data_IF_477673735090
#
_entry.id   IF_477673735090
#
_cell.length_a   1.000
_cell.length_b   1.000
_cell.length_c   1.000
_cell.angle_alpha   90.00
_cell.angle_beta   90.00
_cell.angle_gamma   90.00
#
_symmetry.space_group_name_H-M   'P 1'
#
loop_
_entity.id
_entity.type
_entity.pdbx_description
1 polymer ?
2 branched ?
3 branched ?
4 non-polymer ?
5 water ?
#
# COMPACT_ATOMS: atom_id res chain seq x y z
N UNK A 5 -2.64 25.27 5.08
CA UNK A 5 -2.84 25.75 3.67
C UNK A 5 -3.81 24.84 2.92
N UNK A 6 -3.28 23.96 2.08
CA UNK A 6 -4.13 23.08 1.32
C UNK A 6 -3.88 23.14 -0.17
N UNK A 7 -2.77 23.75 -0.55
CA UNK A 7 -2.42 23.88 -1.97
C UNK A 7 -1.56 22.73 -2.50
N UNK A 8 -2.06 22.06 -3.53
CA UNK A 8 -1.37 20.94 -4.18
C UNK A 8 -0.86 19.85 -3.24
N UNK A 9 -1.75 18.94 -2.87
CA UNK A 9 -1.39 17.80 -2.02
C UNK A 9 -0.71 18.20 -0.72
N UNK A 10 -1.45 18.87 0.18
CA UNK A 10 -0.98 19.35 1.48
C UNK A 10 -0.36 18.28 2.37
N UNK A 11 -1.14 17.25 2.69
CA UNK A 11 -0.68 16.18 3.57
C UNK A 11 0.62 15.52 3.12
N UNK A 12 1.12 15.88 1.94
CA UNK A 12 2.37 15.30 1.46
C UNK A 12 3.57 16.18 1.76
N UNK A 13 3.35 17.48 1.91
CA UNK A 13 4.43 18.40 2.18
C UNK A 13 5.08 18.28 3.56
N UNK A 14 4.45 17.52 4.45
CA UNK A 14 5.00 17.37 5.80
C UNK A 14 6.28 16.54 5.87
N UNK A 15 6.57 15.79 4.81
CA UNK A 15 7.76 14.94 4.84
C UNK A 15 8.59 14.95 3.58
N UNK A 16 9.79 14.40 3.70
CA UNK A 16 10.69 14.27 2.55
C UNK A 16 10.56 12.80 2.21
N UNK A 17 10.16 12.51 0.98
CA UNK A 17 9.95 11.15 0.53
C UNK A 17 11.06 10.63 -0.35
N UNK A 18 11.43 9.37 -0.18
CA UNK A 18 12.47 8.77 -1.00
C UNK A 18 11.89 7.83 -2.04
N UNK A 19 12.63 7.69 -3.14
CA UNK A 19 12.24 6.81 -4.23
C UNK A 19 13.57 6.32 -4.79
N UNK A 20 13.55 5.20 -5.50
CA UNK A 20 14.82 4.70 -6.02
C UNK A 20 14.73 4.14 -7.43
N UNK A 21 15.86 4.19 -8.12
CA UNK A 21 16.00 3.63 -9.45
C UNK A 21 17.07 2.58 -9.20
N UNK A 22 16.65 1.37 -8.87
CA UNK A 22 17.59 0.29 -8.56
C UNK A 22 18.51 -0.06 -9.73
N UNK A 23 17.99 -0.02 -10.95
CA UNK A 23 18.80 -0.35 -12.11
C UNK A 23 20.00 0.58 -12.25
N UNK A 24 19.87 1.82 -11.76
CA UNK A 24 20.95 2.79 -11.86
C UNK A 24 21.55 3.25 -10.54
N UNK A 25 21.19 2.58 -9.46
CA UNK A 25 21.74 2.91 -8.15
C UNK A 25 21.53 4.39 -7.78
N UNK A 26 20.32 4.89 -7.99
CA UNK A 26 19.97 6.28 -7.70
C UNK A 26 18.90 6.33 -6.60
N UNK A 27 19.14 7.15 -5.58
CA UNK A 27 18.19 7.33 -4.49
C UNK A 27 17.68 8.76 -4.61
N UNK A 28 16.36 8.91 -4.74
CA UNK A 28 15.78 10.24 -4.87
C UNK A 28 15.10 10.67 -3.58
N UNK A 29 15.17 11.97 -3.31
CA UNK A 29 14.52 12.56 -2.15
C UNK A 29 13.52 13.53 -2.78
N UNK A 30 12.26 13.40 -2.37
CA UNK A 30 11.20 14.24 -2.90
C UNK A 30 10.52 15.09 -1.85
N UNK A 31 10.45 16.38 -2.11
CA UNK A 31 9.77 17.30 -1.21
C UNK A 31 8.99 18.22 -2.12
N UNK A 32 7.70 17.91 -2.27
CA UNK A 32 6.79 18.65 -3.13
C UNK A 32 6.75 20.15 -2.84
N UNK A 33 7.12 20.51 -1.62
CA UNK A 33 7.14 21.90 -1.21
C UNK A 33 8.53 22.55 -1.36
N UNK A 34 9.53 21.72 -1.62
CA UNK A 34 10.89 22.21 -1.80
C UNK A 34 11.63 22.65 -0.55
N UNK A 35 11.88 21.73 0.38
CA UNK A 35 12.59 22.05 1.60
C UNK A 35 13.02 20.79 2.35
N UNK A 36 13.87 19.99 1.69
CA UNK A 36 14.36 18.75 2.26
C UNK A 36 15.61 18.97 3.12
N UNK A 37 16.14 20.18 3.09
CA UNK A 37 17.32 20.49 3.88
C UNK A 37 18.58 19.73 3.54
N UNK A 38 18.89 19.62 2.25
CA UNK A 38 20.10 18.92 1.82
C UNK A 38 21.03 19.92 1.13
N UNK A 39 22.05 20.36 1.85
CA UNK A 39 23.02 21.32 1.34
C UNK A 39 23.51 21.02 -0.07
N UNK A 40 23.69 19.75 -0.38
CA UNK A 40 24.17 19.36 -1.69
C UNK A 40 23.13 19.52 -2.79
N UNK A 41 21.86 19.57 -2.41
CA UNK A 41 20.77 19.72 -3.37
C UNK A 41 20.40 21.17 -3.68
N UNK A 42 20.53 22.04 -2.69
CA UNK A 42 20.16 23.43 -2.87
C UNK A 42 18.90 23.62 -2.04
N UNK A 43 18.64 24.84 -1.55
CA UNK A 43 17.47 25.12 -0.72
C UNK A 43 16.08 24.96 -1.35
N UNK A 44 15.99 25.04 -2.67
CA UNK A 44 14.69 24.94 -3.34
C UNK A 44 14.45 23.65 -4.14
N UNK A 45 15.36 22.70 -4.02
CA UNK A 45 15.20 21.45 -4.76
C UNK A 45 13.94 20.73 -4.31
N UNK A 46 13.16 20.24 -5.27
CA UNK A 46 11.93 19.51 -4.99
C UNK A 46 12.22 18.02 -5.16
N UNK A 47 13.11 17.72 -6.09
CA UNK A 47 13.50 16.34 -6.35
C UNK A 47 15.02 16.30 -6.40
N UNK A 48 15.63 15.62 -5.45
CA UNK A 48 17.08 15.53 -5.42
C UNK A 48 17.52 14.10 -5.67
N UNK A 49 18.49 13.93 -6.56
CA UNK A 49 18.98 12.61 -6.91
C UNK A 49 20.37 12.37 -6.33
N UNK A 50 20.50 11.30 -5.54
CA UNK A 50 21.77 10.95 -4.94
C UNK A 50 22.37 9.82 -5.78
N UNK A 51 23.40 10.15 -6.55
CA UNK A 51 24.08 9.16 -7.38
C UNK A 51 24.99 8.41 -6.42
N UNK A 52 24.63 7.18 -6.08
CA UNK A 52 25.43 6.41 -5.14
C UNK A 52 26.72 5.89 -5.75
N UNK A 53 26.77 5.80 -7.08
CA UNK A 53 27.97 5.33 -7.76
C UNK A 53 29.12 6.30 -7.56
N UNK A 54 28.84 7.59 -7.72
CA UNK A 54 29.85 8.62 -7.55
C UNK A 54 29.60 9.39 -6.26
N UNK A 55 28.60 8.96 -5.50
CA UNK A 55 28.25 9.61 -4.24
C UNK A 55 28.15 11.13 -4.41
N UNK A 56 27.22 11.56 -5.25
CA UNK A 56 27.03 12.98 -5.49
C UNK A 56 25.54 13.31 -5.58
N UNK A 57 25.20 14.55 -5.25
CA UNK A 57 23.81 14.97 -5.29
C UNK A 57 23.57 15.94 -6.45
N UNK A 58 22.41 15.79 -7.07
CA UNK A 58 22.01 16.65 -8.19
C UNK A 58 20.51 16.90 -8.12
N UNK A 59 20.11 18.17 -8.05
CA UNK A 59 18.69 18.47 -8.02
C UNK A 59 18.20 18.19 -9.42
N UNK A 60 17.09 17.45 -9.55
CA UNK A 60 16.56 17.19 -10.88
C UNK A 60 15.17 17.79 -11.03
N UNK A 61 14.86 18.72 -10.13
CA UNK A 61 13.56 19.39 -10.16
C UNK A 61 13.53 20.46 -9.08
N UNK A 62 13.17 21.69 -9.47
CA UNK A 62 13.15 22.79 -8.52
C UNK A 62 11.72 23.19 -8.15
N UNK A 63 11.48 23.38 -6.85
CA UNK A 63 10.15 23.75 -6.36
C UNK A 63 9.65 25.07 -6.92
N UNK A 64 10.57 25.98 -7.23
CA UNK A 64 10.19 27.28 -7.76
C UNK A 64 9.90 27.28 -9.26
N UNK A 65 10.09 26.12 -9.90
CA UNK A 65 9.82 26.01 -11.33
C UNK A 65 8.80 24.89 -11.52
N UNK A 66 7.71 24.99 -10.75
CA UNK A 66 6.64 24.00 -10.75
C UNK A 66 5.43 24.34 -11.61
N UNK A 67 4.87 23.30 -12.25
CA UNK A 67 3.67 23.45 -13.06
C UNK A 67 2.75 22.38 -12.51
N UNK A 68 1.56 22.77 -12.08
CA UNK A 68 0.64 21.78 -11.52
C UNK A 68 -0.60 21.59 -12.38
N UNK A 69 -1.07 20.36 -12.43
CA UNK A 69 -2.26 19.96 -13.17
C UNK A 69 -3.07 19.11 -12.20
N UNK A 70 -4.29 18.76 -12.57
CA UNK A 70 -5.15 17.97 -11.70
C UNK A 70 -4.38 16.83 -11.00
N UNK A 71 -3.78 15.95 -11.79
CA UNK A 71 -3.03 14.85 -11.20
C UNK A 71 -1.62 14.79 -11.75
N UNK A 72 -0.95 15.94 -11.78
CA UNK A 72 0.41 15.98 -12.28
C UNK A 72 1.21 17.17 -11.78
N UNK A 73 2.44 16.90 -11.35
CA UNK A 73 3.36 17.95 -10.90
C UNK A 73 4.62 17.80 -11.73
N UNK A 74 5.02 18.88 -12.39
CA UNK A 74 6.22 18.85 -13.20
C UNK A 74 7.14 19.90 -12.62
N UNK A 75 8.39 19.51 -12.36
CA UNK A 75 9.38 20.42 -11.81
C UNK A 75 10.52 20.56 -12.84
N UNK A 76 10.76 21.78 -13.36
CA UNK A 76 11.85 22.05 -14.31
C UNK A 76 13.06 22.41 -13.43
N UNK A 77 14.19 22.65 -14.12
CA UNK A 77 15.44 23.11 -13.51
C UNK A 77 16.20 24.02 -14.51
N UNK A 78 17.29 24.66 -14.06
CA UNK A 78 18.10 25.51 -14.96
C UNK A 78 19.34 24.73 -15.40
N UNK A 79 19.35 23.43 -15.09
CA UNK A 79 20.46 22.56 -15.43
C UNK A 79 20.34 21.99 -16.84
N UNK A 80 21.34 22.26 -17.67
CA UNK A 80 21.32 21.75 -19.04
C UNK A 80 21.47 20.25 -19.06
N UNK A 81 20.69 19.61 -19.93
CA UNK A 81 20.72 18.16 -20.07
C UNK A 81 21.87 17.71 -20.97
N UNK A 82 22.16 16.42 -20.97
CA UNK A 82 23.22 15.88 -21.80
C UNK A 82 22.83 16.16 -23.25
N UNK A 83 21.52 16.16 -23.49
CA UNK A 83 21.00 16.43 -24.82
C UNK A 83 20.80 17.94 -24.96
N UNK A 84 21.50 18.53 -25.93
CA UNK A 84 21.44 19.96 -26.20
C UNK A 84 20.03 20.54 -26.24
N UNK A 85 19.89 21.76 -25.73
CA UNK A 85 18.61 22.48 -25.73
C UNK A 85 17.56 22.01 -24.73
N UNK A 86 17.90 21.03 -23.90
CA UNK A 86 16.94 20.55 -22.92
C UNK A 86 17.48 20.70 -21.51
N UNK A 87 16.58 20.97 -20.58
CA UNK A 87 16.95 21.12 -19.17
C UNK A 87 16.48 19.87 -18.44
N UNK A 88 17.09 19.59 -17.30
CA UNK A 88 16.70 18.44 -16.50
C UNK A 88 15.34 18.72 -15.91
N UNK A 89 14.45 17.72 -15.96
CA UNK A 89 13.10 17.86 -15.41
C UNK A 89 12.73 16.62 -14.59
N UNK A 90 11.71 16.77 -13.75
CA UNK A 90 11.19 15.66 -12.94
C UNK A 90 9.67 15.76 -13.12
N UNK A 91 9.00 14.62 -13.23
CA UNK A 91 7.55 14.61 -13.42
C UNK A 91 6.90 13.57 -12.51
N UNK A 92 5.86 13.96 -11.79
CA UNK A 92 5.15 13.05 -10.89
C UNK A 92 3.68 13.00 -11.28
N UNK A 93 3.22 11.82 -11.68
CA UNK A 93 1.82 11.64 -12.03
C UNK A 93 1.14 11.14 -10.77
N UNK A 94 0.01 11.74 -10.41
CA UNK A 94 -0.72 11.33 -9.21
C UNK A 94 -1.99 10.58 -9.58
N UNK A 95 -2.31 9.56 -8.79
CA UNK A 95 -3.51 8.76 -9.00
C UNK A 95 -4.16 8.60 -7.64
N UNK A 96 -5.48 8.47 -7.61
CA UNK A 96 -6.16 8.30 -6.33
C UNK A 96 -5.78 6.94 -5.72
N UNK A 97 -5.53 6.94 -4.42
CA UNK A 97 -5.17 5.71 -3.72
C UNK A 97 -5.90 5.66 -2.39
N UNK A 98 -5.82 4.54 -1.69
CA UNK A 98 -6.50 4.39 -0.39
C UNK A 98 -5.59 4.57 0.83
N UNK A 99 -4.30 4.75 0.58
CA UNK A 99 -3.33 5.00 1.65
C UNK A 99 -2.49 6.15 1.11
N UNK A 100 -1.66 6.76 1.97
CA UNK A 100 -0.82 7.87 1.52
C UNK A 100 0.11 7.44 0.40
N UNK A 101 0.46 6.16 0.40
CA UNK A 101 1.30 5.60 -0.64
C UNK A 101 2.74 6.03 -0.69
N UNK A 102 3.34 5.85 -1.87
CA UNK A 102 4.74 6.21 -2.05
C UNK A 102 4.98 6.63 -3.49
N UNK A 103 5.96 7.52 -3.71
CA UNK A 103 6.26 7.95 -5.08
C UNK A 103 7.10 6.83 -5.70
N UNK A 104 6.56 6.16 -6.72
CA UNK A 104 7.28 5.08 -7.37
C UNK A 104 8.06 5.58 -8.56
N UNK A 105 9.33 5.21 -8.63
CA UNK A 105 10.14 5.60 -9.78
C UNK A 105 9.57 4.80 -10.95
N UNK A 106 9.43 5.44 -12.11
CA UNK A 106 8.89 4.77 -13.28
C UNK A 106 10.02 4.59 -14.29
N UNK A 107 10.64 5.70 -14.67
CA UNK A 107 11.73 5.63 -15.62
C UNK A 107 12.40 6.98 -15.74
N UNK A 108 13.58 7.00 -16.34
CA UNK A 108 14.30 8.24 -16.53
C UNK A 108 14.98 8.25 -17.88
N UNK A 109 14.92 9.39 -18.55
CA UNK A 109 15.58 9.57 -19.84
C UNK A 109 16.83 10.33 -19.40
N UNK A 110 17.62 10.84 -20.33
CA UNK A 110 18.80 11.60 -19.93
C UNK A 110 18.35 12.93 -19.35
N UNK A 111 17.13 13.37 -19.69
CA UNK A 111 16.64 14.65 -19.18
C UNK A 111 15.49 14.62 -18.19
N UNK A 112 14.58 13.65 -18.30
CA UNK A 112 13.43 13.62 -17.41
C UNK A 112 13.33 12.41 -16.50
N UNK A 113 12.97 12.66 -15.25
CA UNK A 113 12.81 11.61 -14.25
C UNK A 113 11.32 11.53 -13.94
N UNK A 114 10.74 10.38 -14.24
CA UNK A 114 9.31 10.13 -14.05
C UNK A 114 8.99 9.30 -12.81
N UNK A 115 7.93 9.71 -12.11
CA UNK A 115 7.47 9.00 -10.91
C UNK A 115 5.96 8.86 -10.96
N UNK A 116 5.42 7.90 -10.20
CA UNK A 116 3.98 7.70 -10.14
C UNK A 116 3.61 7.56 -8.67
N UNK A 117 2.60 8.32 -8.23
CA UNK A 117 2.19 8.30 -6.83
C UNK A 117 0.70 8.05 -6.64
N UNK A 118 0.36 6.86 -6.16
CA UNK A 118 -1.03 6.49 -5.91
C UNK A 118 -1.18 6.87 -4.44
N UNK A 119 -1.99 7.89 -4.17
CA UNK A 119 -2.15 8.40 -2.81
C UNK A 119 -3.52 8.97 -2.49
N UNK A 120 -3.90 8.93 -1.22
CA UNK A 120 -5.19 9.47 -0.80
C UNK A 120 -5.25 10.97 -1.05
N UNK A 121 -4.08 11.57 -1.26
CA UNK A 121 -3.98 13.00 -1.51
C UNK A 121 -4.43 13.44 -2.90
N UNK A 122 -4.53 12.48 -3.83
CA UNK A 122 -4.93 12.81 -5.19
C UNK A 122 -6.32 12.31 -5.56
N UNK A 123 -7.19 12.10 -4.56
CA UNK A 123 -8.54 11.63 -4.83
C UNK A 123 -9.47 12.83 -4.96
N UNK A 124 -10.64 12.61 -5.54
CA UNK A 124 -11.60 13.69 -5.74
C UNK A 124 -12.40 14.01 -4.49
N UNK A 125 -12.48 13.04 -3.59
CA UNK A 125 -13.21 13.25 -2.36
C UNK A 125 -12.33 12.95 -1.16
N UNK A 126 -12.14 13.95 -0.30
CA UNK A 126 -11.32 13.79 0.88
C UNK A 126 -11.75 12.54 1.66
N UNK A 127 -12.81 11.90 1.18
CA UNK A 127 -13.36 10.70 1.81
C UNK A 127 -12.34 9.61 2.14
N UNK A 128 -11.38 9.37 1.24
CA UNK A 128 -10.39 8.32 1.53
C UNK A 128 -9.26 8.75 2.46
N UNK A 129 -9.09 10.06 2.63
CA UNK A 129 -8.02 10.55 3.49
C UNK A 129 -8.15 10.14 4.94
N UNK A 130 -7.02 9.84 5.57
CA UNK A 130 -7.01 9.49 6.98
C UNK A 130 -7.00 10.82 7.73
N UNK A 131 -7.33 10.79 9.02
CA UNK A 131 -7.30 12.00 9.84
C UNK A 131 -5.85 12.44 9.85
N UNK A 132 -4.95 11.46 9.95
CA UNK A 132 -3.52 11.72 9.96
C UNK A 132 -2.82 10.44 9.54
N UNK A 133 -1.90 10.56 8.58
CA UNK A 133 -1.15 9.42 8.08
C UNK A 133 0.30 9.85 7.81
N UNK A 134 1.22 8.94 8.02
CA UNK A 134 2.64 9.22 7.83
C UNK A 134 3.25 8.22 6.85
N UNK A 135 4.43 8.55 6.28
CA UNK A 135 5.12 7.65 5.34
C UNK A 135 5.22 6.27 5.98
N UNK A 136 4.89 5.22 5.24
CA UNK A 136 4.91 3.87 5.80
C UNK A 136 5.86 2.90 5.11
N UNK A 137 7.05 3.36 4.76
CA UNK A 137 8.00 2.52 4.09
C UNK A 137 9.39 3.09 4.31
N UNK A 138 10.42 2.28 4.02
CA UNK A 138 11.80 2.72 4.15
C UNK A 138 12.66 1.90 3.21
N UNK A 139 13.76 2.50 2.75
CA UNK A 139 14.69 1.82 1.87
C UNK A 139 15.91 1.45 2.70
N UNK A 140 16.53 0.32 2.39
CA UNK A 140 17.73 -0.08 3.11
C UNK A 140 18.92 0.36 2.26
N UNK A 141 20.13 0.14 2.77
CA UNK A 141 21.35 0.53 2.06
C UNK A 141 21.46 -0.09 0.68
N UNK A 142 20.84 -1.24 0.47
CA UNK A 142 20.90 -1.90 -0.83
C UNK A 142 19.80 -1.35 -1.75
N UNK A 143 19.10 -0.33 -1.30
CA UNK A 143 18.02 0.29 -2.06
C UNK A 143 16.80 -0.60 -2.23
N UNK A 144 16.64 -1.57 -1.33
CA UNK A 144 15.49 -2.45 -1.36
C UNK A 144 14.41 -1.77 -0.54
N UNK A 145 13.16 -1.90 -0.97
CA UNK A 145 12.05 -1.25 -0.30
C UNK A 145 11.35 -2.13 0.75
N UNK A 146 11.11 -1.58 1.93
CA UNK A 146 10.41 -2.27 3.00
C UNK A 146 9.12 -1.44 3.12
N UNK A 147 8.02 -1.99 2.63
CA UNK A 147 6.75 -1.26 2.57
C UNK A 147 5.60 -1.86 3.41
N UNK A 148 5.14 -1.10 4.38
CA UNK A 148 4.06 -1.56 5.26
C UNK A 148 2.67 -1.09 4.83
N UNK A 149 2.58 -0.40 3.70
CA UNK A 149 1.29 0.09 3.22
C UNK A 149 0.19 -0.97 3.19
N UNK A 150 0.53 -2.23 2.81
CA UNK A 150 -0.49 -3.29 2.78
C UNK A 150 -1.11 -3.61 4.14
N UNK A 151 -0.45 -3.21 5.23
CA UNK A 151 -0.96 -3.47 6.57
C UNK A 151 -1.85 -2.34 7.09
N UNK A 152 -1.83 -1.21 6.40
CA UNK A 152 -2.64 -0.07 6.81
C UNK A 152 -4.12 -0.39 6.65
N UNK A 153 -4.89 -0.23 7.72
CA UNK A 153 -6.33 -0.49 7.64
C UNK A 153 -7.10 0.80 7.40
N UNK A 154 -8.07 0.76 6.48
CA UNK A 154 -8.89 1.92 6.20
C UNK A 154 -10.18 1.81 7.01
N UNK A 155 -10.30 0.70 7.73
CA UNK A 155 -11.45 0.43 8.58
C UNK A 155 -11.03 -0.54 9.68
N UNK A 156 -11.37 -0.21 10.92
CA UNK A 156 -11.04 -1.07 12.04
C UNK A 156 -9.61 -0.93 12.52
N UNK A 157 -9.13 -1.91 13.28
CA UNK A 157 -7.78 -1.86 13.81
C UNK A 157 -7.28 -3.26 14.12
N UNK A 158 -6.07 -3.36 14.68
CA UNK A 158 -5.53 -4.66 15.03
C UNK A 158 -5.56 -4.83 16.54
N UNK A 159 -6.09 -5.96 17.01
CA UNK A 159 -6.12 -6.21 18.45
C UNK A 159 -4.74 -6.75 18.82
N UNK A 160 -4.02 -6.02 19.67
CA UNK A 160 -2.68 -6.46 20.07
C UNK A 160 -2.72 -7.54 21.14
N UNK A 161 -1.80 -8.49 21.05
CA UNK A 161 -1.71 -9.58 22.01
C UNK A 161 -1.05 -9.13 23.30
N UNK A 162 -1.74 -9.32 24.41
CA UNK A 162 -1.22 -8.95 25.71
C UNK A 162 -1.88 -9.81 26.78
N UNK A 163 -1.69 -9.43 28.03
CA UNK A 163 -2.28 -10.19 29.14
C UNK A 163 -3.02 -9.32 30.12
N UNK A 164 -3.99 -8.57 29.62
CA UNK A 164 -4.79 -7.72 30.48
C UNK A 164 -6.21 -7.97 30.02
N UNK A 165 -7.02 -8.61 30.88
CA UNK A 165 -8.41 -8.91 30.58
C UNK A 165 -9.35 -7.77 30.97
N UNK A 166 -8.77 -6.58 31.08
CA UNK A 166 -9.50 -5.35 31.41
C UNK A 166 -9.12 -4.34 30.33
N UNK A 167 -8.01 -4.64 29.66
CA UNK A 167 -7.52 -3.79 28.59
C UNK A 167 -7.62 -4.54 27.28
N UNK A 168 -7.94 -3.79 26.23
CA UNK A 168 -8.02 -4.30 24.87
C UNK A 168 -7.22 -3.23 24.16
N UNK A 169 -6.06 -3.61 23.64
CA UNK A 169 -5.20 -2.65 22.96
C UNK A 169 -5.36 -2.74 21.44
N UNK A 170 -5.88 -1.68 20.85
CA UNK A 170 -6.09 -1.65 19.39
C UNK A 170 -5.16 -0.64 18.72
N UNK A 171 -4.56 -1.05 17.61
CA UNK A 171 -3.66 -0.16 16.88
C UNK A 171 -3.87 -0.25 15.36
N UNK A 172 -3.46 0.79 14.65
CA UNK A 172 -3.53 0.80 13.20
C UNK A 172 -2.08 1.05 12.80
N UNK A 173 -1.78 0.91 11.51
CA UNK A 173 -0.42 1.11 11.04
C UNK A 173 -0.28 2.40 10.24
N UNK A 174 0.61 3.27 10.72
CA UNK A 174 0.91 4.55 10.08
C UNK A 174 -0.20 5.59 10.01
N UNK A 175 -1.32 5.33 10.69
CA UNK A 175 -2.43 6.28 10.69
C UNK A 175 -3.43 6.01 11.80
N UNK A 176 -4.37 6.94 11.97
CA UNK A 176 -5.40 6.81 12.98
C UNK A 176 -6.32 5.66 12.64
N UNK A 177 -7.09 5.23 13.63
CA UNK A 177 -8.05 4.16 13.46
C UNK A 177 -9.36 4.78 13.03
N UNK A 178 -9.97 4.26 11.97
CA UNK A 178 -11.24 4.80 11.51
C UNK A 178 -12.30 4.24 12.45
N UNK A 179 -12.75 5.07 13.38
CA UNK A 179 -13.73 4.65 14.38
C UNK A 179 -15.17 4.77 13.88
N UNK A 180 -15.42 5.68 12.95
CA UNK A 180 -16.75 5.88 12.39
C UNK A 180 -17.19 4.63 11.64
N UNK A 181 -16.39 4.23 10.66
CA UNK A 181 -16.68 3.05 9.85
C UNK A 181 -16.06 1.82 10.48
N UNK A 182 -16.48 1.52 11.71
CA UNK A 182 -15.97 0.36 12.42
C UNK A 182 -17.11 -0.61 12.70
N UNK A 183 -16.88 -1.89 12.46
CA UNK A 183 -17.91 -2.90 12.70
C UNK A 183 -17.81 -3.45 14.11
N UNK A 184 -16.65 -3.28 14.74
CA UNK A 184 -16.44 -3.75 16.11
C UNK A 184 -17.01 -2.76 17.11
N UNK A 185 -17.99 -3.19 17.92
CA UNK A 185 -18.58 -2.31 18.92
C UNK A 185 -17.54 -1.81 19.91
N UNK A 186 -16.39 -2.48 19.93
CA UNK A 186 -15.29 -2.14 20.82
C UNK A 186 -14.52 -0.97 20.23
N UNK A 187 -14.09 -1.12 18.99
CA UNK A 187 -13.33 -0.09 18.29
C UNK A 187 -14.15 1.19 18.12
N UNK A 188 -15.47 1.04 18.02
CA UNK A 188 -16.36 2.18 17.84
C UNK A 188 -16.42 3.07 19.08
N UNK A 189 -15.68 2.69 20.12
CA UNK A 189 -15.66 3.45 21.36
C UNK A 189 -14.40 4.31 21.47
N UNK A 190 -13.47 4.10 20.56
CA UNK A 190 -12.20 4.84 20.54
C UNK A 190 -12.32 6.28 20.03
N UNK A 191 -11.48 7.18 20.56
CA UNK A 191 -11.47 8.59 20.18
C UNK A 191 -10.98 8.77 18.74
N UNK A 192 -11.50 9.78 18.05
CA UNK A 192 -11.09 10.03 16.68
C UNK A 192 -9.67 10.55 16.68
N UNK A 193 -8.91 10.22 15.64
CA UNK A 193 -7.54 10.68 15.55
C UNK A 193 -6.55 9.77 16.24
N UNK A 194 -7.05 8.80 16.99
CA UNK A 194 -6.16 7.87 17.71
C UNK A 194 -5.65 6.75 16.81
N UNK A 195 -4.35 6.51 16.87
CA UNK A 195 -3.69 5.45 16.09
C UNK A 195 -3.50 4.24 17.00
N UNK A 196 -3.58 4.50 18.30
CA UNK A 196 -3.44 3.47 19.31
C UNK A 196 -4.49 3.78 20.37
N UNK A 197 -5.35 2.81 20.63
CA UNK A 197 -6.44 3.00 21.59
C UNK A 197 -6.53 1.91 22.65
N UNK A 198 -6.62 2.33 23.89
CA UNK A 198 -6.72 1.41 25.01
C UNK A 198 -8.16 1.38 25.53
N UNK A 199 -8.83 0.25 25.38
CA UNK A 199 -10.21 0.12 25.83
C UNK A 199 -10.28 -0.65 27.15
N UNK A 200 -10.50 0.09 28.23
CA UNK A 200 -10.58 -0.52 29.56
C UNK A 200 -12.05 -0.74 29.92
N UNK A 201 -12.75 -1.48 29.06
CA UNK A 201 -14.16 -1.77 29.31
C UNK A 201 -15.02 -0.53 29.44
N UNK A 202 -15.96 -0.36 28.51
CA UNK A 202 -16.87 0.79 28.52
C UNK A 202 -16.12 2.11 28.56
N UNK A 203 -14.83 2.06 28.26
CA UNK A 203 -13.99 3.25 28.26
C UNK A 203 -12.83 3.04 27.29
N UNK A 204 -12.50 4.08 26.53
CA UNK A 204 -11.40 4.00 25.57
C UNK A 204 -10.49 5.19 25.79
N UNK A 205 -9.20 5.01 25.58
CA UNK A 205 -8.24 6.08 25.78
C UNK A 205 -7.18 6.16 24.69
N UNK A 206 -7.06 7.33 24.08
CA UNK A 206 -6.08 7.55 23.03
C UNK A 206 -4.70 7.48 23.68
N UNK A 207 -3.95 6.43 23.35
CA UNK A 207 -2.62 6.27 23.93
C UNK A 207 -1.51 6.46 22.89
N UNK A 208 -1.87 7.08 21.77
CA UNK A 208 -0.88 7.33 20.72
C UNK A 208 -1.46 7.82 19.40
N UNK A 209 -0.81 8.81 18.81
CA UNK A 209 -1.23 9.37 17.54
C UNK A 209 -0.03 9.40 16.60
N UNK A 210 -0.26 9.27 15.29
CA UNK A 210 0.87 9.29 14.35
C UNK A 210 1.55 10.65 14.28
N UNK A 211 2.87 10.64 14.10
CA UNK A 211 3.64 11.87 13.98
C UNK A 211 4.75 11.74 12.95
N UNK A 212 5.70 10.85 13.21
CA UNK A 212 6.82 10.65 12.31
C UNK A 212 6.67 9.40 11.44
N UNK A 213 7.32 9.42 10.28
CA UNK A 213 7.23 8.27 9.37
C UNK A 213 7.98 7.05 9.86
N UNK A 214 7.75 5.93 9.18
CA UNK A 214 8.40 4.67 9.50
C UNK A 214 9.92 4.80 9.42
N UNK A 215 10.63 4.09 10.29
CA UNK A 215 12.08 4.17 10.32
C UNK A 215 12.71 2.78 10.28
N UNK A 216 13.84 2.67 9.59
CA UNK A 216 14.54 1.40 9.50
C UNK A 216 15.80 1.45 10.37
N UNK A 217 15.92 0.52 11.30
CA UNK A 217 17.06 0.46 12.21
C UNK A 217 18.07 -0.60 11.77
N UNK A 218 17.57 -1.71 11.24
CA UNK A 218 18.42 -2.78 10.75
C UNK A 218 17.72 -3.32 9.51
N UNK A 219 18.47 -3.99 8.64
CA UNK A 219 17.90 -4.52 7.41
C UNK A 219 16.68 -5.42 7.63
N UNK A 220 16.42 -5.79 8.88
CA UNK A 220 15.28 -6.65 9.19
C UNK A 220 14.40 -6.08 10.30
N UNK A 221 14.61 -4.81 10.64
CA UNK A 221 13.83 -4.17 11.70
C UNK A 221 13.35 -2.76 11.36
N UNK A 222 12.04 -2.57 11.43
CA UNK A 222 11.41 -1.27 11.15
C UNK A 222 10.73 -0.80 12.44
N UNK A 223 10.76 0.50 12.72
CA UNK A 223 10.12 1.00 13.93
C UNK A 223 9.19 2.18 13.67
N UNK A 224 8.02 2.12 14.28
CA UNK A 224 7.02 3.18 14.16
C UNK A 224 6.68 3.69 15.55
N UNK A 225 6.66 5.01 15.72
CA UNK A 225 6.36 5.60 17.03
C UNK A 225 5.14 6.53 17.04
N UNK A 226 4.25 6.30 17.99
CA UNK A 226 3.06 7.13 18.15
C UNK A 226 3.24 7.87 19.47
N UNK A 227 2.83 9.13 19.51
CA UNK A 227 2.98 9.92 20.71
C UNK A 227 1.76 10.78 21.04
N UNK A 228 1.88 11.52 22.13
CA UNK A 228 0.84 12.43 22.58
C UNK A 228 1.53 13.58 23.28
N UNK A 229 1.11 14.80 22.99
CA UNK A 229 1.71 15.97 23.60
C UNK A 229 0.73 16.74 24.47
N UNK A 230 1.26 17.45 25.46
CA UNK A 230 0.42 18.23 26.36
C UNK A 230 -0.23 17.40 27.45
N UNK A 231 -1.02 18.06 28.29
CA UNK A 231 -1.70 17.39 29.39
C UNK A 231 -3.00 16.76 28.89
N UNK A 232 -3.95 16.56 29.80
CA UNK A 232 -5.22 15.97 29.43
C UNK A 232 -5.10 14.47 29.24
N UNK A 233 -4.06 13.89 29.81
CA UNK A 233 -3.80 12.45 29.71
C UNK A 233 -4.80 11.63 30.53
N UNK A 234 -4.98 10.35 30.18
CA UNK A 234 -5.92 9.47 30.88
C UNK A 234 -5.64 9.46 32.39
N UNK A 235 -4.36 9.57 32.73
CA UNK A 235 -3.89 9.60 34.11
C UNK A 235 -3.84 8.28 34.87
N UNK A 236 -4.28 7.20 34.25
CA UNK A 236 -4.23 5.91 34.93
C UNK A 236 -2.75 5.55 35.02
N UNK A 237 -1.95 6.30 34.26
CA UNK A 237 -0.51 6.10 34.19
C UNK A 237 0.32 6.88 35.18
N UNK A 238 -0.31 7.82 35.88
CA UNK A 238 0.43 8.63 36.85
C UNK A 238 1.36 9.61 36.15
N UNK A 239 0.78 10.66 35.57
CA UNK A 239 1.57 11.68 34.91
C UNK A 239 2.47 11.31 33.76
N UNK A 240 2.39 10.06 33.28
CA UNK A 240 3.22 9.64 32.16
C UNK A 240 2.52 9.84 30.82
N UNK A 241 3.14 10.58 29.92
CA UNK A 241 2.57 10.84 28.60
C UNK A 241 2.56 9.56 27.76
N UNK A 242 1.37 9.13 27.33
CA UNK A 242 1.21 7.91 26.52
C UNK A 242 2.12 7.88 25.30
N UNK A 243 2.69 6.71 25.04
CA UNK A 243 3.57 6.52 23.91
C UNK A 243 3.51 5.06 23.49
N UNK A 244 3.55 4.82 22.20
CA UNK A 244 3.51 3.47 21.67
C UNK A 244 4.61 3.31 20.63
N UNK A 245 5.37 2.24 20.74
CA UNK A 245 6.44 1.96 19.79
C UNK A 245 6.26 0.56 19.23
N UNK A 246 6.14 0.49 17.91
CA UNK A 246 5.95 -0.79 17.24
C UNK A 246 7.21 -1.16 16.47
N UNK A 247 7.71 -2.36 16.72
CA UNK A 247 8.89 -2.84 16.02
C UNK A 247 8.44 -3.93 15.07
N UNK A 248 8.56 -3.69 13.76
CA UNK A 248 8.17 -4.68 12.78
C UNK A 248 9.40 -5.48 12.40
N UNK A 249 9.31 -6.80 12.52
CA UNK A 249 10.43 -7.68 12.22
C UNK A 249 10.19 -8.63 11.05
N UNK A 250 11.14 -8.67 10.12
CA UNK A 250 11.07 -9.54 8.96
C UNK A 250 11.70 -10.89 9.35
N UNK A 251 10.91 -11.98 9.36
CA UNK A 251 11.40 -13.31 9.72
C UNK A 251 12.39 -13.84 8.69
N UNK A 252 13.46 -14.47 9.16
CA UNK A 252 14.47 -15.02 8.25
C UNK A 252 13.88 -16.15 7.43
N UNK A 253 12.84 -16.80 7.95
CA UNK A 253 12.19 -17.90 7.26
C UNK A 253 10.69 -17.63 7.13
N UNK A 254 10.10 -18.12 6.05
CA UNK A 254 8.66 -17.95 5.81
C UNK A 254 7.85 -18.66 6.89
N UNK A 255 6.75 -18.05 7.31
CA UNK A 255 5.90 -18.65 8.33
C UNK A 255 4.50 -18.06 8.33
N UNK A 256 3.59 -18.71 9.05
CA UNK A 256 2.21 -18.25 9.15
C UNK A 256 2.17 -16.92 9.88
N UNK A 257 1.24 -16.06 9.49
CA UNK A 257 1.13 -14.76 10.11
C UNK A 257 0.91 -14.78 11.61
N UNK A 258 1.49 -13.79 12.29
CA UNK A 258 1.35 -13.67 13.75
C UNK A 258 0.81 -12.28 14.09
N UNK A 259 0.13 -12.20 15.24
CA UNK A 259 -0.45 -10.95 15.71
C UNK A 259 0.59 -10.09 16.42
N UNK A 260 0.47 -8.74 16.31
CA UNK A 260 1.46 -7.91 17.01
C UNK A 260 1.35 -8.24 18.49
N UNK A 261 2.46 -8.16 19.21
CA UNK A 261 2.46 -8.52 20.62
C UNK A 261 3.05 -7.45 21.54
N UNK A 262 2.41 -7.26 22.69
CA UNK A 262 2.87 -6.29 23.69
C UNK A 262 4.05 -6.90 24.44
N UNK A 263 5.20 -6.24 24.38
CA UNK A 263 6.38 -6.73 25.05
C UNK A 263 6.79 -5.87 26.25
N UNK A 264 6.11 -4.73 26.40
CA UNK A 264 6.39 -3.82 27.51
C UNK A 264 5.19 -2.90 27.71
N UNK A 265 5.00 -2.45 28.94
CA UNK A 265 3.89 -1.57 29.28
C UNK A 265 4.28 -0.73 30.49
N UNK A 266 5.42 -0.06 30.36
CA UNK A 266 5.97 0.77 31.43
C UNK A 266 5.19 2.07 31.69
N UNK A 267 3.90 1.95 32.02
CA UNK A 267 3.06 3.11 32.32
C UNK A 267 2.94 4.11 31.16
N UNK A 268 1.92 3.92 30.33
CA UNK A 268 1.65 4.76 29.15
C UNK A 268 2.73 4.79 28.09
N UNK A 269 3.66 3.85 28.14
CA UNK A 269 4.71 3.84 27.15
C UNK A 269 4.82 2.43 26.60
N UNK A 270 3.76 2.01 25.91
CA UNK A 270 3.64 0.68 25.32
C UNK A 270 4.66 0.37 24.23
N UNK A 271 5.11 -0.88 24.22
CA UNK A 271 6.06 -1.35 23.22
C UNK A 271 5.49 -2.61 22.60
N UNK A 272 5.40 -2.63 21.28
CA UNK A 272 4.84 -3.77 20.57
C UNK A 272 5.80 -4.34 19.53
N UNK A 273 5.82 -5.66 19.43
CA UNK A 273 6.65 -6.34 18.45
C UNK A 273 5.71 -7.05 17.49
N UNK A 274 5.96 -6.88 16.19
CA UNK A 274 5.11 -7.49 15.18
C UNK A 274 6.05 -8.16 14.17
N UNK A 275 6.02 -9.48 14.16
CA UNK A 275 6.83 -10.23 13.22
C UNK A 275 5.98 -10.39 11.98
N UNK A 276 6.39 -9.77 10.88
CA UNK A 276 5.60 -9.84 9.64
C UNK A 276 6.51 -9.74 8.42
N UNK A 277 6.20 -10.52 7.40
CA UNK A 277 7.01 -10.53 6.19
C UNK A 277 6.85 -9.25 5.40
N UNK A 278 5.90 -8.42 5.81
CA UNK A 278 5.72 -7.15 5.14
C UNK A 278 6.89 -6.24 5.48
N UNK A 279 7.64 -6.60 6.51
CA UNK A 279 8.81 -5.83 6.90
C UNK A 279 10.01 -6.21 6.02
N UNK A 280 9.87 -7.28 5.24
CA UNK A 280 10.96 -7.70 4.37
C UNK A 280 11.03 -6.87 3.10
N UNK A 281 12.03 -7.16 2.27
CA UNK A 281 12.20 -6.47 1.00
C UNK A 281 10.92 -6.74 0.22
N UNK A 282 10.36 -5.73 -0.43
CA UNK A 282 9.13 -5.93 -1.20
C UNK A 282 9.28 -6.92 -2.35
N UNK A 283 10.42 -6.89 -3.03
CA UNK A 283 10.64 -7.79 -4.16
C UNK A 283 10.68 -9.26 -3.73
N UNK A 284 10.73 -9.49 -2.43
CA UNK A 284 10.76 -10.85 -1.89
C UNK A 284 9.31 -11.33 -1.72
N UNK A 285 8.39 -10.38 -1.71
CA UNK A 285 6.98 -10.66 -1.55
C UNK A 285 6.18 -10.60 -2.85
N UNK A 286 6.65 -9.82 -3.82
CA UNK A 286 5.88 -9.63 -5.04
C UNK A 286 6.53 -9.93 -6.38
N UNK A 287 5.66 -10.19 -7.36
CA UNK A 287 6.04 -10.44 -8.72
C UNK A 287 5.00 -9.70 -9.58
N UNK A 288 5.40 -9.31 -10.79
CA UNK A 288 4.48 -8.64 -11.68
C UNK A 288 3.97 -9.63 -12.72
N UNK A 289 4.13 -10.92 -12.42
CA UNK A 289 3.68 -12.00 -13.29
C UNK A 289 2.91 -13.00 -12.44
N UNK A 290 2.36 -14.03 -13.06
CA UNK A 290 1.60 -15.02 -12.33
C UNK A 290 2.44 -16.10 -11.65
N UNK A 291 3.71 -15.82 -11.40
CA UNK A 291 4.52 -16.81 -10.72
C UNK A 291 5.49 -16.21 -9.71
N UNK A 292 5.82 -17.00 -8.69
CA UNK A 292 6.77 -16.60 -7.66
C UNK A 292 7.83 -17.70 -7.75
N UNK A 293 9.08 -17.36 -7.46
CA UNK A 293 10.13 -18.39 -7.55
C UNK A 293 10.81 -18.60 -6.22
N UNK A 294 11.44 -19.75 -6.09
CA UNK A 294 12.15 -20.08 -4.87
C UNK A 294 13.32 -19.09 -4.69
N UNK A 295 13.99 -18.79 -5.81
CA UNK A 295 15.14 -17.89 -5.81
C UNK A 295 14.83 -16.48 -5.33
N UNK A 296 13.71 -15.94 -5.77
CA UNK A 296 13.35 -14.58 -5.41
C UNK A 296 12.42 -14.46 -4.21
N UNK A 297 11.51 -15.42 -4.06
CA UNK A 297 10.51 -15.36 -3.00
C UNK A 297 10.53 -16.46 -1.95
N UNK A 298 11.41 -17.44 -2.09
CA UNK A 298 11.47 -18.56 -1.14
C UNK A 298 10.18 -19.37 -1.19
N UNK A 299 9.42 -19.20 -2.26
CA UNK A 299 8.19 -19.95 -2.45
C UNK A 299 8.01 -20.14 -3.96
N UNK A 300 7.58 -21.33 -4.36
CA UNK A 300 7.38 -21.61 -5.77
C UNK A 300 5.89 -21.72 -6.09
N UNK A 301 5.39 -20.76 -6.86
CA UNK A 301 3.99 -20.71 -7.23
C UNK A 301 3.86 -20.37 -8.70
N UNK A 302 2.91 -21.01 -9.38
CA UNK A 302 2.66 -20.73 -10.79
C UNK A 302 1.16 -20.87 -11.00
N UNK A 303 0.50 -19.75 -11.26
CA UNK A 303 -0.94 -19.73 -11.47
C UNK A 303 -1.30 -19.82 -12.95
N UNK A 304 -0.29 -19.84 -13.80
CA UNK A 304 -0.50 -19.92 -15.24
C UNK A 304 -1.47 -21.02 -15.64
N UNK A 305 -1.38 -22.21 -15.01
CA UNK A 305 -2.31 -23.29 -15.38
C UNK A 305 -3.78 -23.02 -15.11
N UNK A 306 -4.10 -21.89 -14.47
CA UNK A 306 -5.49 -21.54 -14.21
C UNK A 306 -6.12 -20.82 -15.40
N UNK A 307 -5.29 -20.42 -16.35
CA UNK A 307 -5.78 -19.72 -17.54
C UNK A 307 -6.13 -20.72 -18.64
N UNK A 308 -5.84 -21.99 -18.38
CA UNK A 308 -6.11 -23.05 -19.33
C UNK A 308 -7.19 -23.97 -18.79
N UNK A 309 -7.98 -24.52 -19.71
CA UNK A 309 -9.05 -25.43 -19.33
C UNK A 309 -9.19 -26.48 -20.42
N UNK A 310 -9.83 -27.60 -20.11
CA UNK A 310 -10.02 -28.64 -21.10
C UNK A 310 -10.93 -28.10 -22.21
N UNK A 311 -10.75 -28.61 -23.43
CA UNK A 311 -11.56 -28.18 -24.56
C UNK A 311 -13.00 -28.67 -24.36
N UNK A 312 -13.60 -28.26 -23.25
CA UNK A 312 -14.96 -28.66 -22.92
C UNK A 312 -15.78 -27.53 -22.27
N UNK A 313 -15.11 -26.62 -21.57
CA UNK A 313 -15.82 -25.53 -20.92
C UNK A 313 -15.24 -24.12 -21.15
N UNK A 314 -16.01 -23.12 -20.75
CA UNK A 314 -15.66 -21.70 -20.90
C UNK A 314 -14.19 -21.33 -20.74
N UNK A 315 -13.74 -20.42 -21.59
CA UNK A 315 -12.35 -19.95 -21.59
C UNK A 315 -12.11 -18.89 -20.52
N UNK A 316 -13.15 -18.59 -19.74
CA UNK A 316 -13.05 -17.59 -18.69
C UNK A 316 -13.88 -18.02 -17.49
N UNK A 317 -13.68 -17.35 -16.36
CA UNK A 317 -14.40 -17.67 -15.14
C UNK A 317 -15.55 -16.70 -14.91
N UNK A 318 -16.63 -17.21 -14.33
CA UNK A 318 -17.81 -16.40 -14.05
C UNK A 318 -18.09 -16.41 -12.56
N UNK A 319 -18.18 -15.23 -11.98
CA UNK A 319 -18.45 -15.09 -10.55
C UNK A 319 -19.68 -14.21 -10.40
N UNK A 320 -20.83 -14.83 -10.11
CA UNK A 320 -22.10 -14.13 -9.96
C UNK A 320 -22.27 -13.44 -8.61
N UNK A 321 -22.99 -12.32 -8.63
CA UNK A 321 -23.27 -11.56 -7.42
C UNK A 321 -24.73 -11.12 -7.46
N UNK A 322 -25.18 -10.44 -6.42
CA UNK A 322 -26.57 -9.99 -6.34
C UNK A 322 -27.04 -9.15 -7.54
N UNK A 323 -26.34 -8.07 -7.82
CA UNK A 323 -26.74 -7.16 -8.90
C UNK A 323 -25.78 -7.12 -10.08
N UNK A 324 -24.63 -7.78 -9.93
CA UNK A 324 -23.65 -7.81 -11.00
C UNK A 324 -23.11 -9.21 -11.22
N UNK A 325 -22.47 -9.38 -12.38
CA UNK A 325 -21.84 -10.63 -12.73
C UNK A 325 -20.39 -10.25 -13.06
N UNK A 326 -19.44 -11.00 -12.52
CA UNK A 326 -18.02 -10.71 -12.77
C UNK A 326 -17.39 -11.77 -13.65
N UNK A 327 -16.65 -11.35 -14.66
CA UNK A 327 -15.98 -12.28 -15.54
C UNK A 327 -14.50 -12.09 -15.33
N UNK A 328 -13.82 -13.20 -15.00
CA UNK A 328 -12.39 -13.14 -14.74
C UNK A 328 -11.57 -13.93 -15.76
N UNK A 329 -10.58 -13.25 -16.33
CA UNK A 329 -9.66 -13.82 -17.31
C UNK A 329 -8.29 -13.62 -16.68
N UNK A 330 -7.78 -14.67 -16.06
CA UNK A 330 -6.51 -14.61 -15.35
C UNK A 330 -5.28 -15.10 -16.07
N UNK A 331 -4.13 -14.51 -15.71
CA UNK A 331 -2.85 -14.87 -16.28
C UNK A 331 -2.84 -14.98 -17.79
N UNK A 332 -3.31 -13.93 -18.46
CA UNK A 332 -3.33 -13.92 -19.91
C UNK A 332 -4.42 -14.73 -20.58
N UNK A 333 -5.37 -15.23 -19.80
CA UNK A 333 -6.46 -16.02 -20.37
C UNK A 333 -7.39 -15.16 -21.24
N UNK A 334 -8.42 -15.78 -21.78
CA UNK A 334 -9.38 -15.06 -22.64
C UNK A 334 -10.57 -14.53 -21.85
N UNK A 335 -11.05 -13.35 -22.25
CA UNK A 335 -12.19 -12.70 -21.59
C UNK A 335 -13.53 -13.08 -22.22
N UNK A 336 -14.61 -12.91 -21.46
CA UNK A 336 -15.94 -13.21 -21.96
C UNK A 336 -16.29 -12.27 -23.11
N UNK A 337 -17.12 -12.74 -24.05
CA UNK A 337 -17.54 -11.93 -25.20
C UNK A 337 -18.08 -10.56 -24.82
N UNK A 338 -18.97 -10.52 -23.83
CA UNK A 338 -19.59 -9.28 -23.37
C UNK A 338 -18.56 -8.19 -23.06
N UNK A 339 -17.41 -8.59 -22.54
CA UNK A 339 -16.34 -7.65 -22.22
C UNK A 339 -15.36 -7.70 -23.38
N UNK A 340 -15.90 -7.37 -24.56
CA UNK A 340 -15.20 -7.38 -25.84
C UNK A 340 -13.75 -6.93 -25.90
N UNK A 341 -13.55 -5.70 -26.38
CA UNK A 341 -12.23 -5.11 -26.54
C UNK A 341 -11.68 -4.64 -25.20
N UNK A 342 -12.57 -4.17 -24.34
CA UNK A 342 -12.26 -3.64 -23.02
C UNK A 342 -10.92 -3.95 -22.37
N UNK A 343 -10.34 -5.11 -22.66
CA UNK A 343 -9.06 -5.50 -22.07
C UNK A 343 -9.11 -5.39 -20.55
N UNK A 344 -9.77 -6.36 -19.94
CA UNK A 344 -9.90 -6.39 -18.50
C UNK A 344 -9.58 -7.79 -18.00
N UNK A 345 -8.95 -7.88 -16.84
CA UNK A 345 -8.66 -9.16 -16.26
C UNK A 345 -9.93 -9.50 -15.48
N UNK A 346 -10.60 -8.45 -15.02
CA UNK A 346 -11.85 -8.57 -14.26
C UNK A 346 -12.82 -7.54 -14.82
N UNK A 347 -14.01 -7.99 -15.18
CA UNK A 347 -15.00 -7.12 -15.76
C UNK A 347 -16.35 -7.30 -15.07
N UNK A 348 -16.94 -6.19 -14.64
CA UNK A 348 -18.22 -6.19 -13.94
C UNK A 348 -19.37 -5.81 -14.85
N UNK A 349 -20.39 -6.67 -14.93
CA UNK A 349 -21.54 -6.41 -15.79
C UNK A 349 -22.83 -6.27 -14.96
N UNK A 350 -23.56 -5.17 -15.17
CA UNK A 350 -24.79 -4.95 -14.43
C UNK A 350 -25.85 -5.93 -14.89
N UNK A 351 -26.39 -6.72 -13.97
CA UNK A 351 -27.42 -7.69 -14.33
C UNK A 351 -28.63 -7.03 -14.98
N UNK A 352 -29.15 -5.99 -14.32
CA UNK A 352 -30.31 -5.25 -14.80
C UNK A 352 -30.11 -4.57 -16.17
N UNK A 353 -28.86 -4.35 -16.55
CA UNK A 353 -28.57 -3.71 -17.84
C UNK A 353 -27.14 -4.02 -18.27
N UNK A 354 -26.99 -5.11 -19.00
CA UNK A 354 -25.68 -5.57 -19.46
C UNK A 354 -24.90 -4.61 -20.37
N UNK A 355 -25.42 -3.41 -20.60
CA UNK A 355 -24.70 -2.46 -21.44
C UNK A 355 -23.76 -1.69 -20.52
N UNK A 356 -23.99 -1.84 -19.22
CA UNK A 356 -23.17 -1.19 -18.21
C UNK A 356 -22.11 -2.18 -17.78
N UNK A 357 -20.91 -2.05 -18.36
CA UNK A 357 -19.83 -2.94 -18.00
C UNK A 357 -18.65 -2.08 -17.58
N UNK A 358 -18.01 -2.46 -16.48
CA UNK A 358 -16.88 -1.69 -15.97
C UNK A 358 -15.64 -2.56 -15.78
N UNK A 359 -14.51 -2.11 -16.33
CA UNK A 359 -13.26 -2.83 -16.17
C UNK A 359 -12.84 -2.66 -14.71
N UNK A 360 -12.68 -3.77 -14.00
CA UNK A 360 -12.30 -3.73 -12.60
C UNK A 360 -10.86 -4.19 -12.37
N UNK A 361 -10.07 -4.20 -13.44
CA UNK A 361 -8.68 -4.63 -13.33
C UNK A 361 -8.17 -4.97 -14.72
N UNK A 362 -6.96 -4.54 -15.04
CA UNK A 362 -6.39 -4.80 -16.36
C UNK A 362 -5.26 -5.81 -16.31
N UNK A 363 -5.12 -6.62 -17.37
CA UNK A 363 -4.06 -7.63 -17.41
C UNK A 363 -2.63 -7.12 -17.28
N UNK A 364 -2.37 -5.92 -17.79
CA UNK A 364 -1.03 -5.36 -17.71
C UNK A 364 -0.73 -4.84 -16.32
N UNK A 365 -1.75 -4.87 -15.46
CA UNK A 365 -1.57 -4.38 -14.11
C UNK A 365 -1.91 -5.40 -13.06
N UNK A 366 -0.91 -6.23 -12.85
CA UNK A 366 -1.00 -7.32 -11.92
C UNK A 366 0.17 -7.43 -10.95
N UNK A 367 -0.19 -7.85 -9.75
CA UNK A 367 0.75 -8.06 -8.67
C UNK A 367 0.37 -9.34 -7.96
N UNK A 368 1.27 -10.30 -7.95
CA UNK A 368 1.07 -11.56 -7.24
C UNK A 368 1.91 -11.39 -5.98
N UNK A 369 1.27 -11.50 -4.82
CA UNK A 369 1.93 -11.30 -3.55
C UNK A 369 1.78 -12.47 -2.60
N UNK A 370 2.87 -12.78 -1.90
CA UNK A 370 2.84 -13.85 -0.90
C UNK A 370 3.49 -13.31 0.35
N UNK A 371 2.70 -13.18 1.41
CA UNK A 371 3.20 -12.68 2.68
C UNK A 371 2.36 -13.20 3.84
N UNK A 372 3.03 -13.59 4.91
CA UNK A 372 2.41 -14.10 6.11
C UNK A 372 1.41 -15.23 5.87
N UNK A 373 1.77 -16.14 4.97
CA UNK A 373 0.93 -17.28 4.69
C UNK A 373 -0.23 -17.08 3.74
N UNK A 374 -0.37 -15.87 3.19
CA UNK A 374 -1.46 -15.59 2.27
C UNK A 374 -0.99 -15.27 0.87
N UNK A 375 -1.62 -15.88 -0.12
CA UNK A 375 -1.29 -15.63 -1.52
C UNK A 375 -2.38 -14.74 -2.10
N UNK A 376 -1.98 -13.60 -2.65
CA UNK A 376 -2.94 -12.65 -3.21
C UNK A 376 -2.58 -12.24 -4.63
N UNK A 377 -3.58 -12.20 -5.50
CA UNK A 377 -3.39 -11.77 -6.88
C UNK A 377 -4.23 -10.51 -6.98
N UNK A 378 -3.60 -9.42 -7.40
CA UNK A 378 -4.26 -8.13 -7.53
C UNK A 378 -4.19 -7.60 -8.96
N UNK A 379 -5.33 -7.23 -9.52
CA UNK A 379 -5.39 -6.64 -10.85
C UNK A 379 -5.88 -5.21 -10.62
N UNK A 380 -5.12 -4.22 -11.07
CA UNK A 380 -5.50 -2.83 -10.87
C UNK A 380 -5.60 -2.03 -12.17
N UNK A 381 -5.72 -0.72 -12.06
CA UNK A 381 -5.83 0.12 -13.24
C UNK A 381 -7.19 0.08 -13.93
N UNK A 382 -8.24 -0.29 -13.21
CA UNK A 382 -9.56 -0.36 -13.81
C UNK A 382 -10.14 1.03 -14.01
N UNK A 383 -11.35 1.11 -14.54
CA UNK A 383 -12.00 2.40 -14.78
C UNK A 383 -12.27 3.14 -13.46
N UNK A 384 -12.09 4.45 -13.50
CA UNK A 384 -12.27 5.29 -12.32
C UNK A 384 -13.69 5.38 -11.80
N UNK A 385 -13.82 5.37 -10.49
CA UNK A 385 -15.10 5.52 -9.84
C UNK A 385 -15.24 7.02 -9.58
N UNK A 386 -16.41 7.47 -9.15
CA UNK A 386 -16.61 8.90 -8.91
C UNK A 386 -15.57 9.49 -7.97
N UNK A 387 -15.02 8.64 -7.11
CA UNK A 387 -14.02 9.09 -6.14
C UNK A 387 -12.68 9.37 -6.82
N UNK A 388 -12.50 8.86 -8.03
CA UNK A 388 -11.25 9.04 -8.74
C UNK A 388 -10.40 7.79 -8.64
N UNK A 389 -10.85 6.84 -7.82
CA UNK A 389 -10.12 5.59 -7.62
C UNK A 389 -10.29 4.64 -8.80
N UNK A 390 -9.19 4.18 -9.38
CA UNK A 390 -9.26 3.23 -10.48
C UNK A 390 -9.65 1.89 -9.87
N UNK A 391 -10.70 1.27 -10.40
CA UNK A 391 -11.15 0.00 -9.86
C UNK A 391 -10.05 -1.05 -9.82
N UNK A 392 -10.07 -1.87 -8.80
CA UNK A 392 -9.09 -2.95 -8.68
C UNK A 392 -9.74 -4.17 -8.06
N UNK A 393 -9.16 -5.34 -8.35
CA UNK A 393 -9.68 -6.61 -7.86
C UNK A 393 -8.59 -7.37 -7.11
N UNK A 394 -8.95 -7.95 -5.96
CA UNK A 394 -8.00 -8.73 -5.21
C UNK A 394 -8.57 -10.12 -5.05
N UNK A 395 -7.78 -11.12 -5.44
CA UNK A 395 -8.19 -12.51 -5.35
C UNK A 395 -7.39 -13.13 -4.22
N UNK A 396 -8.10 -13.53 -3.18
CA UNK A 396 -7.47 -14.15 -2.03
C UNK A 396 -7.44 -15.64 -2.32
N UNK A 397 -6.27 -16.13 -2.70
CA UNK A 397 -6.11 -17.54 -3.01
C UNK A 397 -5.98 -18.37 -1.74
N UNK A 398 -6.47 -19.59 -1.81
CA UNK A 398 -6.39 -20.49 -0.67
C UNK A 398 -5.99 -21.89 -1.15
N UNK A 399 -5.08 -22.52 -0.42
CA UNK A 399 -4.63 -23.85 -0.80
C UNK A 399 -5.69 -24.89 -0.52
N UNK A 400 -5.96 -25.72 -1.52
CA UNK A 400 -6.91 -26.82 -1.37
C UNK A 400 -6.52 -27.83 -2.43
N UNK A 401 -5.79 -28.85 -2.00
CA UNK A 401 -5.32 -29.91 -2.90
C UNK A 401 -6.42 -30.65 -3.63
N UNK A 402 -7.61 -30.69 -3.03
CA UNK A 402 -8.73 -31.38 -3.65
C UNK A 402 -9.82 -30.42 -4.14
N UNK A 403 -9.43 -29.19 -4.42
CA UNK A 403 -10.35 -28.17 -4.91
C UNK A 403 -11.07 -28.68 -6.15
N UNK A 404 -12.32 -28.27 -6.31
CA UNK A 404 -13.12 -28.70 -7.43
C UNK A 404 -12.50 -28.36 -8.77
N UNK A 405 -13.12 -28.85 -9.84
CA UNK A 405 -12.66 -28.60 -11.19
C UNK A 405 -11.25 -29.16 -11.43
N UNK A 406 -10.98 -30.33 -10.88
CA UNK A 406 -9.69 -30.98 -11.04
C UNK A 406 -8.54 -30.13 -10.49
N UNK A 407 -8.77 -29.49 -9.36
CA UNK A 407 -7.74 -28.68 -8.74
C UNK A 407 -7.74 -27.21 -9.10
N UNK A 408 -8.31 -26.85 -10.23
CA UNK A 408 -8.33 -25.45 -10.64
C UNK A 408 -9.29 -24.59 -9.82
N UNK A 409 -10.37 -25.21 -9.34
CA UNK A 409 -11.34 -24.47 -8.55
C UNK A 409 -11.98 -23.35 -9.37
N UNK A 410 -12.65 -22.43 -8.69
CA UNK A 410 -13.30 -21.30 -9.36
C UNK A 410 -13.44 -20.15 -8.38
N UNK A 411 -13.31 -18.90 -8.88
CA UNK A 411 -13.40 -17.69 -8.07
C UNK A 411 -14.79 -17.46 -7.50
N UNK A 412 -14.84 -16.93 -6.29
CA UNK A 412 -16.11 -16.62 -5.66
C UNK A 412 -16.07 -15.17 -5.21
N UNK A 413 -16.97 -14.34 -5.75
CA UNK A 413 -17.02 -12.94 -5.36
C UNK A 413 -17.42 -12.89 -3.90
N UNK A 414 -16.70 -12.12 -3.10
CA UNK A 414 -17.03 -12.05 -1.69
C UNK A 414 -17.47 -10.67 -1.24
N UNK A 415 -17.39 -9.69 -2.13
CA UNK A 415 -17.83 -8.35 -1.74
C UNK A 415 -17.01 -7.22 -2.32
N UNK A 416 -17.57 -6.02 -2.26
CA UNK A 416 -16.90 -4.83 -2.75
C UNK A 416 -16.77 -3.81 -1.63
N UNK A 417 -15.65 -3.08 -1.63
CA UNK A 417 -15.46 -2.03 -0.66
C UNK A 417 -14.88 -0.86 -1.45
N UNK A 418 -15.71 0.15 -1.68
CA UNK A 418 -15.32 1.35 -2.42
C UNK A 418 -14.48 1.11 -3.67
N UNK A 419 -15.04 0.36 -4.60
CA UNK A 419 -14.40 0.05 -5.88
C UNK A 419 -13.20 -0.90 -5.90
N UNK A 420 -13.04 -1.65 -4.81
CA UNK A 420 -12.03 -2.69 -4.76
C UNK A 420 -12.93 -3.92 -4.64
N UNK A 421 -12.81 -4.86 -5.58
CA UNK A 421 -13.65 -6.06 -5.59
C UNK A 421 -12.87 -7.27 -5.12
N UNK A 422 -13.41 -7.98 -4.14
CA UNK A 422 -12.75 -9.15 -3.55
C UNK A 422 -13.33 -10.48 -3.97
N UNK A 423 -12.44 -11.45 -4.16
CA UNK A 423 -12.81 -12.80 -4.53
C UNK A 423 -11.98 -13.78 -3.72
N UNK A 424 -12.52 -14.96 -3.50
CA UNK A 424 -11.81 -16.01 -2.78
C UNK A 424 -11.67 -17.11 -3.81
N UNK A 425 -10.54 -17.80 -3.82
CA UNK A 425 -10.33 -18.83 -4.83
C UNK A 425 -9.53 -20.00 -4.25
N UNK A 426 -10.22 -21.10 -3.98
CA UNK A 426 -9.56 -22.31 -3.45
C UNK A 426 -9.05 -23.06 -4.66
N UNK A 427 -7.77 -23.40 -4.62
CA UNK A 427 -7.18 -24.12 -5.75
C UNK A 427 -5.93 -24.87 -5.26
N UNK A 428 -5.58 -25.93 -5.97
CA UNK A 428 -4.40 -26.71 -5.60
C UNK A 428 -3.17 -25.90 -5.99
N UNK A 429 -3.34 -24.94 -6.90
CA UNK A 429 -2.23 -24.11 -7.34
C UNK A 429 -1.83 -23.04 -6.33
N UNK A 430 -2.58 -22.94 -5.24
CA UNK A 430 -2.27 -21.95 -4.20
C UNK A 430 -1.53 -22.67 -3.09
N UNK A 431 -1.26 -23.96 -3.28
CA UNK A 431 -0.55 -24.72 -2.26
C UNK A 431 0.95 -24.54 -2.41
N UNK A 432 1.56 -24.05 -1.33
CA UNK A 432 2.98 -23.78 -1.26
C UNK A 432 3.71 -24.97 -0.63
#
# INVERSE_FOLDING_TARGET
>A
AAGTQGAEFPELCSYTWEAVDTKNNMLYKINICGNMGVAQCGPSSAVCMHDLKTDSFHSVGDSLLKTASRSLLEFNTTVNCKQQNHKIQSSITFLCGKTLGTPEFVTATDCVHYFEWRTTAACKKNIFKANKEVPCYAFDRELKKHDLNPLIKTSGAYLVDDSDPDTSLFINVCRDIEVLRASSPQVRVCPTGAAACLVRGDRAFDVGRPQEGLKLVSNDRLVLSYVKEGAGQPDFCDGHSPAVTITFVCPSERREGTIPKLTAKSNCRFEIEWVTEYACHRDYLESRSCSLSSAQHDVAVDLQPLSRVEASDSLFYTSEADEYTYYLSICGGSQAPICNKKDAAVCQVKKADSTQVKVAGRPQNLTLRYSDGDLTLIYFGGEECSSGFQRMSVINFECNQTAGNNGRGAPVFTGEVDCTYFFTWDTKYACV
#
